data_IF_647836831339
#
_entry.id   IF_647836831339
#
_cell.length_a   1.000
_cell.length_b   1.000
_cell.length_c   1.000
_cell.angle_alpha   90.00
_cell.angle_beta   90.00
_cell.angle_gamma   90.00
#
_symmetry.space_group_name_H-M   'P 1'
#
loop_
_entity.id
_entity.type
_entity.pdbx_description
1 polymer ?
#
# COMPACT_ATOMS: atom_id res chain seq x y z
N UNK A 1 -59.83 32.46 -7.69
CA UNK A 1 -58.67 31.72 -7.58
C UNK A 1 -57.27 31.98 -6.98
N UNK A 2 -57.09 30.80 -6.18
CA UNK A 2 -55.94 30.48 -5.01
C UNK A 2 -55.24 30.10 -4.95
N UNK A 3 -53.76 30.43 -4.93
CA UNK A 3 -52.42 29.73 -5.05
C UNK A 3 -52.45 28.93 -3.68
N UNK A 4 -51.26 28.14 -4.44
CA UNK A 4 -51.47 26.61 -3.66
C UNK A 4 -50.13 26.92 -3.62
N UNK A 5 -49.33 27.51 -2.10
CA UNK A 5 -47.78 27.28 -1.90
C UNK A 5 -47.53 26.57 -0.99
N UNK A 6 -47.38 24.93 -1.84
CA UNK A 6 -46.89 23.63 -0.75
C UNK A 6 -45.75 22.55 -1.44
N UNK A 7 -44.98 23.14 -2.46
CA UNK A 7 -44.44 21.99 -3.31
C UNK A 7 -42.92 22.03 -2.84
N UNK A 8 -42.14 23.14 -2.47
CA UNK A 8 -41.13 23.20 -2.74
C UNK A 8 -39.93 23.12 -1.50
N UNK A 9 -40.90 22.21 -0.29
CA UNK A 9 -40.01 21.94 0.97
C UNK A 9 -39.88 20.53 1.10
N UNK A 10 -40.25 19.68 0.18
CA UNK A 10 -40.24 18.20 0.49
C UNK A 10 -39.23 17.98 -0.72
N UNK A 11 -39.10 18.93 -1.65
CA UNK A 11 -37.82 18.77 -2.76
C UNK A 11 -36.62 18.76 -2.32
N UNK A 12 -35.98 20.10 -1.85
CA UNK A 12 -34.72 20.37 -0.68
C UNK A 12 -34.57 19.28 0.17
N UNK A 13 -35.42 18.82 0.86
CA UNK A 13 -34.99 17.49 1.85
C UNK A 13 -34.46 16.35 1.18
N UNK A 14 -35.32 15.49 0.06
CA UNK A 14 -34.92 14.73 -1.06
C UNK A 14 -33.41 14.84 -1.38
N UNK A 15 -33.04 15.72 -1.98
CA UNK A 15 -31.79 16.55 -2.39
C UNK A 15 -30.71 16.22 -1.45
N UNK A 16 -31.07 16.88 -0.25
CA UNK A 16 -30.18 17.19 1.37
C UNK A 16 -29.75 15.65 1.74
N UNK A 17 -30.75 14.44 1.45
CA UNK A 17 -30.60 13.52 1.82
C UNK A 17 -29.44 12.60 1.01
N UNK A 18 -30.03 12.57 -0.05
CA UNK A 18 -28.90 12.80 -1.45
C UNK A 18 -27.72 12.86 -1.41
N UNK A 19 -27.23 14.27 -0.90
CA UNK A 19 -25.92 14.48 -0.55
C UNK A 19 -25.87 14.00 0.55
N UNK A 20 -25.74 14.07 1.76
CA UNK A 20 -25.74 13.01 2.79
C UNK A 20 -25.67 11.85 2.63
N UNK A 21 -26.09 11.07 1.76
CA UNK A 21 -25.29 9.54 1.45
C UNK A 21 -24.50 9.76 0.45
N UNK A 22 -24.50 10.71 -0.68
CA UNK A 22 -23.08 10.52 -1.29
C UNK A 22 -21.87 10.80 -0.29
N UNK A 23 -22.30 11.73 0.83
CA UNK A 23 -21.13 11.70 1.81
C UNK A 23 -20.78 10.90 2.35
N UNK A 24 -21.16 9.80 2.81
CA UNK A 24 -21.20 8.78 3.65
C UNK A 24 -20.57 7.32 2.64
N UNK A 25 -21.16 7.56 1.25
CA UNK A 25 -20.39 6.42 0.22
C UNK A 25 -18.64 7.24 0.43
N UNK A 26 -18.35 8.07 -0.34
CA UNK A 26 -17.38 8.52 -0.12
C UNK A 26 -16.67 8.37 1.03
N UNK A 27 -17.24 9.00 2.53
CA UNK A 27 -16.66 8.54 3.60
C UNK A 27 -15.79 6.94 4.11
N UNK A 28 -17.19 5.75 3.48
CA UNK A 28 -16.67 4.64 3.30
C UNK A 28 -15.90 4.23 2.04
N UNK A 29 -15.41 4.59 1.31
CA UNK A 29 -14.83 4.47 0.43
C UNK A 29 -13.50 4.63 0.90
N UNK A 30 -13.17 6.15 1.14
CA UNK A 30 -12.27 6.52 1.65
C UNK A 30 -11.49 5.82 3.18
N UNK A 31 -12.38 5.18 3.74
CA UNK A 31 -12.27 4.52 5.14
C UNK A 31 -11.65 3.11 4.34
N UNK A 32 -12.29 2.77 3.34
CA UNK A 32 -11.83 1.19 3.31
C UNK A 32 -10.69 1.02 1.88
N UNK A 33 -10.08 2.60 1.21
CA UNK A 33 -9.25 2.82 0.82
C UNK A 33 -7.18 2.85 2.20
N UNK A 34 -7.64 3.50 2.72
CA UNK A 34 -6.86 4.01 3.68
C UNK A 34 -6.62 2.38 4.41
N UNK A 35 -7.44 1.39 4.85
CA UNK A 35 -7.69 0.37 5.75
C UNK A 35 -7.09 -0.72 4.84
N UNK A 36 -7.15 -1.00 3.48
CA UNK A 36 -6.18 -1.78 2.43
C UNK A 36 -4.91 -1.13 2.39
N UNK A 37 -4.61 0.10 2.46
CA UNK A 37 -3.03 0.54 2.64
C UNK A 37 -2.69 0.25 3.99
N UNK A 38 -3.08 0.50 5.04
CA UNK A 38 -2.70 -0.54 6.18
C UNK A 38 -2.31 -1.94 6.06
N UNK A 39 -3.27 -2.55 5.78
CA UNK A 39 -2.98 -4.25 5.69
C UNK A 39 -2.13 -4.61 4.99
N UNK A 40 -1.75 -3.63 3.64
CA UNK A 40 -0.36 -3.83 2.77
C UNK A 40 0.63 -3.18 3.35
N UNK A 41 1.05 -2.28 4.33
CA UNK A 41 2.05 -2.36 5.31
C UNK A 41 2.30 -3.86 6.19
N UNK A 42 1.37 -4.17 6.59
CA UNK A 42 1.21 -5.42 7.37
C UNK A 42 2.06 -6.72 6.88
N UNK A 43 1.23 -6.64 5.43
CA UNK A 43 1.99 -7.92 4.63
C UNK A 43 3.23 -7.63 4.02
N UNK A 44 3.74 -6.68 4.02
CA UNK A 44 5.04 -6.12 3.58
C UNK A 44 6.00 -5.32 4.53
N UNK A 45 5.54 -6.00 6.15
CA UNK A 45 6.52 -5.05 7.26
C UNK A 45 8.04 -5.19 6.91
N UNK A 46 8.76 -4.52 7.51
CA UNK A 46 9.96 -5.29 8.09
C UNK A 46 10.73 -5.62 8.46
N UNK A 47 9.67 -6.24 9.67
CA UNK A 47 9.62 -6.96 10.11
C UNK A 47 9.95 -8.44 9.44
N UNK A 48 8.56 -8.18 8.69
CA UNK A 48 8.62 -9.96 7.83
C UNK A 48 9.56 -9.93 6.71
N UNK A 49 9.66 -8.75 6.18
CA UNK A 49 10.85 -9.22 5.22
C UNK A 49 12.22 -9.72 5.76
N UNK A 50 12.60 -8.85 6.81
CA UNK A 50 13.98 -9.59 7.61
C UNK A 50 13.60 -10.89 7.92
N UNK A 51 12.61 -11.59 8.83
CA UNK A 51 12.30 -13.04 8.82
C UNK A 51 12.57 -13.76 7.88
N UNK A 52 11.75 -13.77 6.23
CA UNK A 52 12.33 -14.06 5.50
C UNK A 52 13.53 -13.99 4.85
N UNK A 53 14.57 -12.73 4.90
CA UNK A 53 15.80 -12.93 4.56
C UNK A 53 16.57 -13.82 5.56
N UNK A 54 16.43 -14.02 6.73
CA UNK A 54 17.10 -14.60 7.78
C UNK A 54 17.02 -16.64 7.38
N UNK A 55 15.69 -16.61 6.79
CA UNK A 55 15.50 -17.89 6.81
C UNK A 55 16.22 -18.49 4.97
N UNK A 56 16.49 -17.35 3.85
CA UNK A 56 17.58 -17.39 2.97
C UNK A 56 18.95 -17.95 3.33
N UNK A 57 19.58 -19.18 2.40
CA UNK A 57 20.78 -19.87 1.98
C UNK A 57 21.69 -18.70 1.15
N UNK A 58 22.82 -18.96 1.36
CA UNK A 58 23.58 -18.08 0.79
C UNK A 58 23.92 -16.59 0.31
N UNK A 59 23.31 -15.88 1.48
CA UNK A 59 23.31 -14.30 1.68
C UNK A 59 24.20 -14.19 2.62
N UNK A 60 25.37 -13.80 2.15
CA UNK A 60 26.16 -13.16 2.74
C UNK A 60 26.18 -12.08 3.69
N UNK A 61 27.27 -11.66 4.91
CA UNK A 61 26.88 -10.19 5.40
C UNK A 61 27.07 -9.08 5.11
N UNK A 62 27.83 -8.82 3.61
CA UNK A 62 27.51 -7.68 2.86
C UNK A 62 25.99 -7.27 2.21
N UNK A 63 25.60 -8.55 1.69
CA UNK A 63 24.64 -8.55 1.11
C UNK A 63 23.23 -8.47 2.13
N UNK A 64 23.45 -9.15 3.32
CA UNK A 64 22.81 -8.91 4.13
C UNK A 64 22.34 -7.58 4.89
N UNK A 65 23.49 -6.72 5.21
CA UNK A 65 23.37 -5.06 5.44
C UNK A 65 22.82 -4.73 4.42
N UNK A 66 22.96 -4.46 3.57
CA UNK A 66 22.44 -4.09 2.07
C UNK A 66 21.15 -4.36 2.18
N UNK A 67 20.50 -5.65 2.01
CA UNK A 67 19.16 -5.45 2.07
C UNK A 67 18.68 -5.43 3.39
N UNK A 68 19.00 -4.70 4.12
CA UNK A 68 17.93 -3.96 5.03
C UNK A 68 17.66 -2.52 4.64
N UNK A 69 18.93 -2.21 4.32
CA UNK A 69 19.09 -0.76 3.81
C UNK A 69 17.69 -1.16 3.10
N UNK A 70 18.13 -1.35 1.88
CA UNK A 70 16.98 -1.62 0.81
C UNK A 70 15.54 -1.96 1.05
N UNK A 71 15.49 -2.80 2.39
CA UNK A 71 13.70 -2.17 2.95
C UNK A 71 13.46 -1.47 3.39
N UNK A 72 14.29 -0.07 3.36
CA UNK A 72 13.87 1.23 3.91
C UNK A 72 12.31 1.43 2.59
N UNK A 73 12.98 0.84 1.67
CA UNK A 73 11.95 1.03 0.20
C UNK A 73 10.50 0.24 0.24
N UNK A 74 9.55 1.15 0.79
CA UNK A 74 8.27 0.25 0.62
C UNK A 74 7.74 -0.64 -0.74
N UNK A 75 8.19 0.01 -1.60
CA UNK A 75 7.90 -1.16 -3.10
C UNK A 75 9.29 -2.07 -3.00
N UNK A 76 10.18 -2.10 -2.83
CA UNK A 76 11.23 -3.41 -2.51
C UNK A 76 10.64 -4.00 -1.36
N UNK A 77 10.08 -4.02 -0.18
CA UNK A 77 9.25 -5.18 0.37
C UNK A 77 8.54 -5.74 -0.08
N UNK A 78 7.42 -4.64 -0.92
CA UNK A 78 6.64 -5.51 -1.92
C UNK A 78 6.78 -6.25 -2.80
N UNK A 79 8.35 -6.02 -3.32
CA UNK A 79 8.24 -7.05 -4.75
C UNK A 79 9.19 -8.31 -4.08
N UNK A 80 10.38 -7.91 -2.95
CA UNK A 80 11.09 -8.78 -2.27
C UNK A 80 10.26 -10.08 -1.75
N UNK A 81 9.13 -9.84 -1.09
CA UNK A 81 7.99 -10.67 -0.44
C UNK A 81 6.97 -11.39 -1.59
N UNK A 82 6.49 -10.74 -2.57
CA UNK A 82 5.68 -10.83 -3.54
C UNK A 82 6.68 -12.08 -4.81
N UNK A 83 7.78 -12.05 -4.69
CA UNK A 83 9.07 -12.73 -5.42
C UNK A 83 8.70 -14.51 -4.87
N UNK A 84 8.27 -15.50 -5.48
CA UNK A 84 8.64 -16.98 -5.20
C UNK A 84 10.62 -17.24 -4.31
N UNK A 85 10.55 -17.68 -3.48
CA UNK A 85 11.54 -17.72 -2.12
C UNK A 85 13.08 -18.27 -3.62
N UNK A 86 13.19 -18.91 -4.41
CA UNK A 86 14.03 -19.08 -5.79
C UNK A 86 14.65 -18.09 -6.08
N UNK A 87 13.41 -17.15 -6.29
CA UNK A 87 14.09 -15.51 -7.09
C UNK A 87 14.62 -14.54 -5.71
N UNK A 88 14.37 -14.57 -4.67
CA UNK A 88 14.87 -13.59 -4.27
C UNK A 88 16.36 -13.31 -4.06
N UNK A 89 17.35 -14.42 -3.93
CA UNK A 89 18.24 -14.26 -4.05
C UNK A 89 18.98 -14.02 -5.03
N UNK A 90 18.22 -13.88 -6.45
CA UNK A 90 19.17 -13.11 -7.57
C UNK A 90 19.31 -12.07 -7.68
N UNK A 91 17.26 -11.43 -7.34
CA UNK A 91 17.18 -10.15 -7.21
C UNK A 91 17.87 -9.11 -6.45
N UNK A 92 18.15 -10.08 -5.03
CA UNK A 92 18.98 -9.01 -4.04
C UNK A 92 20.45 -8.79 -4.63
N UNK A 93 20.72 -9.54 -5.25
CA UNK A 93 22.26 -9.77 -5.80
C UNK A 93 22.61 -9.08 -7.06
N UNK A 94 21.32 -8.62 -7.71
CA UNK A 94 21.27 -7.69 -9.17
C UNK A 94 20.86 -6.54 -8.58
N UNK A 95 20.11 -6.43 -7.54
CA UNK A 95 19.96 -4.93 -6.46
C UNK A 95 21.86 -4.42 -6.51
N UNK A 96 22.04 -5.26 -5.37
CA UNK A 96 23.56 -5.04 -4.80
C UNK A 96 24.86 -4.57 -5.78
N UNK A 97 24.95 -5.28 -6.90
CA UNK A 97 25.72 -5.30 -7.88
C UNK A 97 25.31 -3.78 -9.11
N UNK A 98 24.25 -3.74 -8.95
CA UNK A 98 23.86 -2.05 -9.22
C UNK A 98 23.89 -1.25 -8.69
N UNK A 99 24.28 -1.02 -7.54
CA UNK A 99 24.33 -0.15 -6.22
C UNK A 99 25.97 -0.30 -6.38
N UNK A 100 26.94 -1.17 -6.62
CA UNK A 100 28.20 -1.24 -6.22
C UNK A 100 28.97 -1.41 -7.85
N UNK A 101 28.22 -0.53 -9.10
CA UNK A 101 28.67 -0.70 -10.11
C UNK A 101 29.46 0.79 -10.23
N UNK A 102 30.00 0.85 -11.03
CA UNK A 102 30.96 2.06 -11.09
C UNK A 102 30.23 3.59 -11.27
N UNK A 103 30.20 4.43 -10.27
CA UNK A 103 29.57 5.57 -10.78
C UNK A 103 30.69 6.21 -11.66
N UNK A 104 29.89 7.01 -12.97
CA UNK A 104 30.94 7.46 -14.39
C UNK A 104 31.20 8.38 -13.61
#
# INVERSE_FOLDING_TARGET
>A
MTPQPGRLKRSRKATGDAIVDAMLEIAAASKARAAAIMRNEDRFSISKCIKLLDEMQGVDQALYFYTLDLFESSTARETFVSLKSERRLAWIQRKFRASTGPVD
#
